data_IF_791382001485
#
_entry.id   IF_791382001485
#
_cell.length_a   1.000
_cell.length_b   1.000
_cell.length_c   1.000
_cell.angle_alpha   90.00
_cell.angle_beta   90.00
_cell.angle_gamma   90.00
#
_symmetry.space_group_name_H-M   'P 1'
#
loop_
_entity.id
_entity.type
_entity.pdbx_description
1 polymer ?
#
# COMPACT_ATOMS: atom_id res chain seq x y z
N UNK A 1 -3.17 4.37 8.34
CA UNK A 1 -3.48 4.25 9.28
C UNK A 1 -2.56 3.71 10.41
N UNK A 2 -1.80 2.56 10.79
CA UNK A 2 -1.19 2.23 11.62
C UNK A 2 0.10 3.17 11.79
N UNK A 3 1.18 3.13 10.82
CA UNK A 3 2.00 4.27 11.23
C UNK A 3 1.41 5.39 11.40
N UNK A 4 0.56 6.30 10.99
CA UNK A 4 0.02 7.61 11.50
C UNK A 4 -0.22 7.53 12.64
N UNK A 5 -0.66 6.42 13.59
CA UNK A 5 -1.39 6.42 15.02
C UNK A 5 0.45 6.19 15.79
N UNK A 6 1.04 4.99 15.08
CA UNK A 6 2.36 4.54 15.96
C UNK A 6 3.48 5.51 16.15
N UNK A 7 3.74 5.94 14.93
CA UNK A 7 4.81 7.16 14.64
C UNK A 7 5.25 8.35 15.71
N UNK A 8 4.03 9.02 16.00
CA UNK A 8 4.27 9.82 17.13
C UNK A 8 4.59 9.44 17.95
N UNK A 9 4.70 8.21 18.89
CA UNK A 9 5.49 7.73 20.13
C UNK A 9 6.72 6.47 19.74
N UNK A 10 6.58 6.65 18.89
CA UNK A 10 7.88 5.31 18.46
C UNK A 10 8.81 5.77 17.45
N UNK A 11 8.30 6.79 16.45
CA UNK A 11 9.30 7.21 15.45
C UNK A 11 9.28 6.05 14.31
N UNK A 12 9.94 6.38 13.22
CA UNK A 12 10.13 5.45 12.35
C UNK A 12 11.17 4.32 12.48
N UNK A 13 11.43 3.83 13.63
CA UNK A 13 11.61 2.68 14.66
C UNK A 13 11.03 0.95 14.09
N UNK A 14 12.27 0.30 14.47
CA UNK A 14 11.73 -1.50 13.80
C UNK A 14 10.85 -1.77 14.89
N UNK A 15 10.87 -1.08 16.24
CA UNK A 15 10.01 -1.74 17.05
C UNK A 15 8.15 -0.97 16.14
N UNK A 16 8.42 0.34 16.19
CA UNK A 16 7.07 0.94 14.99
C UNK A 16 6.46 0.07 14.45
N UNK A 17 7.27 -0.49 13.41
CA UNK A 17 7.32 -1.39 12.06
C UNK A 17 6.72 -2.74 12.67
N UNK A 18 7.15 -3.27 13.72
CA UNK A 18 6.70 -4.20 14.37
C UNK A 18 5.47 -4.31 15.00
N UNK A 19 5.37 -3.42 15.42
CA UNK A 19 3.75 -3.31 16.24
C UNK A 19 2.59 -2.99 15.39
N UNK A 20 3.13 -2.66 14.14
CA UNK A 20 2.39 -2.20 13.02
C UNK A 20 2.13 -3.53 12.42
N UNK A 21 2.71 -4.12 12.05
CA UNK A 21 2.64 -5.31 11.29
C UNK A 21 1.62 -6.34 12.51
N UNK A 22 2.09 -6.45 13.68
CA UNK A 22 1.34 -6.84 14.37
C UNK A 22 -0.71 -6.42 14.57
N UNK A 23 -0.99 -5.47 14.54
CA UNK A 23 -1.66 -4.68 14.53
C UNK A 23 -2.79 -5.15 13.50
N UNK A 24 -1.94 -4.93 12.02
CA UNK A 24 -2.63 -5.37 11.05
C UNK A 24 -3.03 -6.84 10.77
N UNK A 25 -1.96 -7.71 11.12
CA UNK A 25 -2.47 -9.16 11.75
C UNK A 25 -3.39 -9.39 12.37
N UNK A 26 -3.75 -8.65 13.54
CA UNK A 26 -4.78 -9.00 14.33
C UNK A 26 -6.53 -8.12 13.71
N UNK A 27 -5.95 -7.57 12.91
CA UNK A 27 -7.06 -6.84 12.51
C UNK A 27 -7.58 -7.64 11.61
N UNK A 28 -6.94 -8.39 10.41
CA UNK A 28 -7.04 -8.86 9.14
C UNK A 28 -7.75 -10.48 9.94
N UNK A 29 -7.06 -11.13 10.84
CA UNK A 29 -7.75 -12.25 11.11
C UNK A 29 -8.59 -12.09 11.97
N UNK A 30 -9.58 -10.99 12.35
CA UNK A 30 -10.66 -10.45 13.09
C UNK A 30 -11.75 -10.07 11.82
N UNK A 31 -11.57 -9.20 11.06
CA UNK A 31 -12.07 -8.80 9.97
C UNK A 31 -12.41 -10.05 9.12
N UNK A 32 -11.26 -10.63 8.84
CA UNK A 32 -11.79 -12.16 8.07
C UNK A 32 -13.30 -13.37 8.08
N UNK A 33 -13.31 -12.82 9.57
CA UNK A 33 -14.52 -13.71 10.30
C UNK A 33 -15.65 -13.25 10.34
N UNK A 34 -15.91 -11.85 9.52
CA UNK A 34 -17.61 -11.17 9.87
C UNK A 34 -17.67 -11.30 8.48
N UNK A 35 -19.07 -11.39 8.17
CA UNK A 35 -20.02 -11.40 6.90
C UNK A 35 -19.71 -9.96 6.35
N UNK A 36 -18.88 -8.87 6.17
CA UNK A 36 -18.49 -8.21 5.96
C UNK A 36 -18.29 -8.64 4.29
N UNK A 37 -18.55 -7.26 3.16
CA UNK A 37 -18.90 -7.85 1.91
C UNK A 37 -16.92 -7.66 1.18
N UNK A 38 -16.45 -7.50 1.94
CA UNK A 38 -14.64 -6.62 1.43
C UNK A 38 -14.26 -5.57 2.07
N UNK A 39 -12.72 -5.83 1.52
CA UNK A 39 -11.90 -4.95 2.25
C UNK A 39 -10.76 -4.42 1.43
N UNK A 40 -10.72 -2.72 0.96
CA UNK A 40 -9.74 -2.73 0.39
C UNK A 40 -8.78 -2.30 1.61
N UNK A 41 -7.30 -2.82 1.17
CA UNK A 41 -6.08 -2.62 1.97
C UNK A 41 -5.07 -1.57 0.65
N UNK A 42 -4.12 -0.70 1.55
CA UNK A 42 -3.50 0.31 0.54
C UNK A 42 -1.89 0.00 1.65
N UNK A 43 -0.58 -0.51 1.41
CA UNK A 43 0.68 -0.49 1.50
C UNK A 43 1.68 -0.25 0.95
N UNK A 44 2.72 0.19 0.86
CA UNK A 44 3.97 0.08 -0.48
C UNK A 44 4.60 -1.63 -0.07
N UNK A 45 4.61 -2.07 -1.00
CA UNK A 45 5.53 -2.94 -1.82
C UNK A 45 6.83 -2.79 -2.41
N UNK A 46 7.79 -3.28 -1.68
CA UNK A 46 8.90 -3.04 -1.94
C UNK A 46 9.44 -4.58 -2.33
N UNK A 47 9.22 -4.81 -3.81
CA UNK A 47 9.64 -6.05 -4.68
C UNK A 47 11.09 -6.86 -4.11
N UNK A 48 12.37 -5.85 -3.99
CA UNK A 48 13.48 -6.25 -3.78
C UNK A 48 13.48 -6.82 -2.25
N UNK A 49 12.51 -6.71 -1.79
CA UNK A 49 12.12 -7.40 0.21
C UNK A 49 11.61 -8.55 0.21
N UNK A 50 12.28 -9.28 0.72
CA UNK A 50 10.91 -10.23 0.96
C UNK A 50 10.26 -11.13 1.57
N UNK A 51 10.42 -9.64 3.08
CA UNK A 51 9.79 -9.41 4.03
C UNK A 51 8.14 -8.85 3.13
N UNK A 52 8.26 -8.11 2.35
CA UNK A 52 7.57 -7.67 2.02
C UNK A 52 6.36 -8.63 0.78
N UNK A 53 7.03 -9.55 0.43
CA UNK A 53 6.42 -10.84 -0.21
C UNK A 53 5.44 -11.56 0.86
N UNK A 54 6.59 -12.11 2.02
CA UNK A 54 6.31 -12.64 3.24
C UNK A 54 4.25 -12.35 3.46
N UNK A 55 4.46 -10.62 3.87
CA UNK A 55 3.73 -10.15 4.58
C UNK A 55 2.45 -9.96 3.83
N UNK A 56 2.72 -10.14 2.49
CA UNK A 56 1.71 -10.22 1.15
C UNK A 56 0.47 -11.45 0.74
N UNK A 57 1.98 -12.27 1.14
CA UNK A 57 1.01 -13.78 1.31
C UNK A 57 0.67 -14.31 2.66
N UNK A 58 1.14 -13.75 3.87
CA UNK A 58 0.21 -14.00 4.94
C UNK A 58 -0.92 -13.42 4.82
N UNK A 59 -1.47 -12.12 4.59
CA UNK A 59 -2.99 -11.72 4.32
C UNK A 59 -3.38 -12.01 3.68
N UNK A 60 -3.03 -12.37 2.65
CA UNK A 60 -3.75 -13.41 1.45
C UNK A 60 -4.38 -14.66 2.06
N UNK A 61 -3.52 -15.51 2.33
CA UNK A 61 -3.73 -17.06 3.12
C UNK A 61 -4.77 -16.49 4.02
N UNK A 62 -5.04 -15.67 4.71
CA UNK A 62 -6.28 -14.91 6.17
C UNK A 62 -7.21 -15.14 5.27
N UNK A 63 -7.43 -14.55 4.19
CA UNK A 63 -8.41 -14.73 3.54
C UNK A 63 -8.80 -15.77 2.62
N UNK A 64 -7.79 -15.95 1.62
CA UNK A 64 -8.18 -16.93 1.13
C UNK A 64 -8.89 -18.22 1.57
N UNK A 65 -7.85 -18.78 2.79
CA UNK A 65 -8.62 -19.38 3.98
C UNK A 65 -9.98 -19.44 4.60
N UNK A 66 -10.38 -18.61 4.00
CA UNK A 66 -12.47 -18.05 4.30
C UNK A 66 -12.89 -18.63 3.37
N UNK A 67 -12.00 -18.48 2.02
CA UNK A 67 -13.06 -18.54 0.72
C UNK A 67 -12.97 -17.19 0.03
N UNK A 68 -12.65 -16.32 0.37
CA UNK A 68 -12.61 -14.53 -0.03
C UNK A 68 -11.40 -14.67 -1.43
N UNK A 69 -12.30 -14.40 -2.20
CA UNK A 69 -11.30 -13.62 -3.58
C UNK A 69 -10.15 -12.72 -3.51
N UNK A 70 -9.00 -12.20 -3.35
CA UNK A 70 -8.19 -11.70 -3.66
C UNK A 70 -7.74 -11.22 -4.79
N UNK A 71 -7.67 -9.67 -4.90
CA UNK A 71 -7.16 -8.75 -6.20
C UNK A 71 -6.04 -8.12 -5.65
N UNK A 72 -5.07 -7.73 -6.32
CA UNK A 72 -4.23 -7.47 -6.40
C UNK A 72 -3.71 -6.10 -7.56
N UNK A 73 -3.91 -4.75 -7.16
CA UNK A 73 -4.02 -3.50 -7.58
C UNK A 73 -2.58 -2.85 -6.98
N UNK A 74 -1.49 -2.78 -8.26
CA UNK A 74 -0.43 -2.07 -8.36
C UNK A 74 -0.34 -0.79 -9.21
N UNK A 75 -0.27 0.48 -8.30
CA UNK A 75 -0.31 1.78 -8.91
C UNK A 75 1.44 2.11 -8.94
N UNK A 76 1.96 2.75 -10.10
CA UNK A 76 3.12 3.13 -10.04
C UNK A 76 2.69 4.91 -10.59
N UNK A 77 3.97 5.51 -10.45
CA UNK A 77 3.92 7.19 -10.56
C UNK A 77 5.10 7.77 -10.93
N UNK A 78 5.45 8.51 -11.62
CA UNK A 78 6.26 9.02 -12.00
C UNK A 78 7.24 9.96 -10.43
N UNK A 79 8.41 10.07 -10.32
CA UNK A 79 8.98 10.70 -8.77
C UNK A 79 8.61 11.86 -8.98
N UNK A 80 8.71 13.11 -9.93
CA UNK A 80 8.08 14.21 -10.11
C UNK A 80 6.48 14.46 -9.49
N UNK A 81 5.74 13.62 -10.39
CA UNK A 81 4.58 13.82 -9.82
C UNK A 81 4.43 13.30 -8.30
N UNK A 82 4.71 12.07 -8.39
CA UNK A 82 4.87 11.95 -6.14
C UNK A 82 5.48 12.85 -5.56
N UNK A 83 6.01 13.52 -5.66
CA UNK A 83 6.95 14.80 -4.60
C UNK A 83 5.53 15.89 -5.21
N UNK A 84 4.83 16.43 -6.19
CA UNK A 84 3.58 16.88 -6.22
C UNK A 84 2.29 16.77 -5.33
N UNK A 85 2.08 15.36 -5.60
CA UNK A 85 1.31 14.81 -4.90
C UNK A 85 1.37 15.04 -3.28
N UNK A 86 2.50 14.17 -2.99
CA UNK A 86 2.81 14.81 -1.76
C UNK A 86 2.73 15.91 -0.74
N UNK A 87 2.75 16.66 -1.38
CA UNK A 87 2.22 18.52 -1.17
C UNK A 87 0.87 18.83 -0.71
N UNK A 88 0.28 17.75 -1.59
CA UNK A 88 -1.86 18.52 -1.50
C UNK A 88 -2.12 18.87 -0.01
N UNK A 89 -3.01 19.55 -0.18
CA UNK A 89 -4.22 19.80 1.05
C UNK A 89 -4.46 18.85 1.54
N UNK A 90 -4.72 17.40 0.53
CA UNK A 90 -5.35 16.02 1.33
C UNK A 90 -4.53 15.54 1.62
N UNK A 91 -3.20 15.47 1.15
CA UNK A 91 -2.55 14.68 1.93
C UNK A 91 -1.68 15.16 3.17
N UNK A 92 -1.68 16.13 3.51
CA UNK A 92 -1.35 16.62 4.47
C UNK A 92 -2.55 16.84 5.94
N UNK A 93 -3.23 17.36 5.38
CA UNK A 93 -4.59 16.15 6.19
C UNK A 93 -4.63 15.12 6.31
N UNK A 94 -4.67 14.33 5.80
CA UNK A 94 -4.92 12.64 6.09
C UNK A 94 -3.45 12.36 6.51
N UNK A 95 -2.15 12.32 6.22
CA UNK A 95 -1.25 11.89 6.72
C UNK A 95 -0.19 12.80 7.36
N UNK A 96 -0.51 12.92 9.03
CA UNK A 96 0.39 13.45 9.70
C UNK A 96 1.60 14.05 9.01
N UNK A 97 2.67 12.92 8.94
CA UNK A 97 3.77 12.09 8.77
C UNK A 97 4.38 13.10 7.85
N UNK A 98 3.46 13.63 6.77
CA UNK A 98 3.71 14.65 5.53
C UNK A 98 3.85 15.90 5.27
N UNK A 99 3.20 16.17 6.74
CA UNK A 99 3.35 17.92 7.13
C UNK A 99 4.70 18.36 7.22
N UNK A 100 5.23 17.87 7.90
CA UNK A 100 6.85 18.00 7.44
C UNK A 100 7.54 17.48 6.16
N UNK A 101 7.24 18.94 5.11
CA UNK A 101 7.07 18.80 3.65
C UNK A 101 8.99 18.22 3.20
N UNK A 102 9.63 18.93 4.10
CA UNK A 102 11.29 18.95 3.57
C UNK A 102 12.12 17.42 3.43
N UNK A 103 11.46 17.13 5.35
CA UNK A 103 11.50 15.53 5.83
C UNK A 103 11.11 14.64 4.60
N UNK A 104 9.73 14.80 4.92
CA UNK A 104 9.14 13.33 3.64
C UNK A 104 9.34 13.71 2.58
N UNK A 105 9.84 14.73 1.45
CA UNK A 105 10.30 14.38 0.14
C UNK A 105 11.56 14.04 0.46
N UNK A 106 13.04 14.30 1.27
CA UNK A 106 14.04 13.63 1.75
C UNK A 106 13.66 12.22 1.69
N UNK A 107 12.56 11.31 2.73
CA UNK A 107 12.67 10.49 2.63
C UNK A 107 11.84 9.95 1.19
N UNK A 108 11.33 10.27 0.71
CA UNK A 108 10.69 9.81 -0.45
C UNK A 108 11.27 9.62 -1.56
N UNK A 109 12.19 10.47 -1.76
CA UNK A 109 13.51 10.12 -2.49
C UNK A 109 14.45 9.31 -2.12
N UNK A 110 15.02 9.37 -0.67
CA UNK A 110 16.00 8.28 -0.50
C UNK A 110 15.43 6.69 -0.53
N UNK A 111 14.00 6.35 -0.54
CA UNK A 111 13.54 5.43 -0.56
C UNK A 111 13.95 4.76 -2.32
N UNK A 112 14.14 5.60 -3.11
CA UNK A 112 14.17 5.19 -4.40
C UNK A 112 15.57 4.62 -4.86
N UNK A 113 16.65 5.27 -3.73
CA UNK A 113 18.31 4.38 -3.91
C UNK A 113 18.03 3.12 -3.57
N UNK A 114 17.16 2.75 -2.90
CA UNK A 114 17.13 1.71 -1.94
C UNK A 114 16.16 0.33 -2.11
N UNK A 115 14.78 1.06 -2.44
CA UNK A 115 13.54 -0.04 -2.49
C UNK A 115 12.91 0.08 -4.05
N UNK A 116 13.04 -1.13 -4.70
CA UNK A 116 12.45 -1.29 -6.02
C UNK A 116 10.53 -1.55 -5.47
N UNK A 117 9.96 -0.34 -5.94
CA UNK A 117 8.50 -0.07 -5.70
C UNK A 117 7.51 -0.37 -6.87
N UNK A 118 8.40 -1.18 -7.97
CA UNK A 118 7.63 -1.16 -9.06
C UNK A 118 8.01 -2.83 -9.40
N UNK A 119 7.22 -3.69 -9.85
CA UNK A 119 7.10 -4.59 -10.38
C UNK A 119 7.58 -4.85 -11.62
N UNK A 120 8.49 -6.14 -12.30
CA UNK A 120 9.02 -6.56 -13.11
C UNK A 120 8.01 -7.10 -14.61
N UNK A 121 7.72 -6.86 -15.19
CA UNK A 121 7.12 -7.87 -16.14
C UNK A 121 7.27 -9.36 -16.15
N UNK A 122 5.72 -9.78 -15.86
CA UNK A 122 5.83 -11.42 -15.24
C UNK A 122 5.96 -11.46 -14.28
N UNK A 123 6.64 -10.53 -13.24
CA UNK A 123 6.92 -10.60 -11.87
C UNK A 123 5.99 -10.89 -11.12
N UNK A 124 4.89 -10.57 -11.31
CA UNK A 124 2.93 -11.01 -10.24
C UNK A 124 2.70 -12.03 -11.23
N UNK A 125 2.78 -13.00 -10.56
CA UNK A 125 1.59 -14.21 -11.28
C UNK A 125 0.51 -15.01 -10.47
N UNK A 126 -0.51 -14.16 -10.68
CA UNK A 126 -1.29 -14.00 -10.04
C UNK A 126 -2.57 -13.41 -10.81
N UNK A 127 -3.88 -14.47 -10.44
CA UNK A 127 -5.14 -13.92 -12.03
C UNK A 127 -5.72 -13.02 -11.73
N UNK A 128 -5.77 -12.70 -10.94
CA UNK A 128 -6.24 -11.17 -10.11
C UNK A 128 -5.58 -10.04 -10.07
N UNK A 129 -4.70 -9.42 -10.94
CA UNK A 129 -3.63 -8.67 -10.78
C UNK A 129 -3.47 -7.98 -11.81
N UNK A 130 -3.89 -6.05 -11.69
CA UNK A 130 -3.48 -5.27 -12.79
C UNK A 130 -2.29 -4.29 -12.38
N UNK A 131 -1.79 -3.87 -13.03
CA UNK A 131 -0.93 -3.08 -12.95
C UNK A 131 -0.90 -1.38 -13.67
N UNK A 132 -1.47 -0.39 -12.99
CA UNK A 132 -1.76 1.03 -13.60
C UNK A 132 -0.71 2.34 -13.25
N UNK A 133 0.18 2.50 -14.82
CA UNK A 133 0.46 3.76 -14.28
C UNK A 133 -0.13 5.22 -14.10
N UNK A 134 -0.21 5.75 -13.38
CA UNK A 134 -1.63 6.43 -12.71
C UNK A 134 -0.62 8.04 -12.46
N UNK A 135 0.64 7.92 -13.35
CA UNK A 135 1.07 9.21 -13.03
C UNK A 135 0.61 10.64 -14.05
N UNK A 136 -0.45 10.47 -15.33
CA UNK A 136 -1.18 11.21 -15.43
C UNK A 136 -3.05 10.87 -15.88
N UNK A 137 -3.10 9.96 -14.67
CA UNK A 137 -4.59 9.71 -14.67
C UNK A 137 -5.20 10.24 -13.48
N UNK A 138 -6.60 10.58 -12.92
CA UNK A 138 -7.40 10.95 -12.28
C UNK A 138 -7.96 9.68 -11.43
N UNK A 139 -8.16 10.02 -10.20
CA UNK A 139 -8.52 9.16 -9.13
C UNK A 139 -9.40 8.63 -9.59
N UNK A 140 -10.54 9.05 -10.43
CA UNK A 140 -11.44 8.69 -11.29
C UNK A 140 -11.44 7.69 -12.38
N UNK A 141 -10.60 7.92 -12.90
CA UNK A 141 -9.93 6.83 -14.30
C UNK A 141 -9.40 5.85 -14.15
N UNK A 142 -8.66 5.61 -12.26
CA UNK A 142 -8.16 4.93 -12.19
C UNK A 142 -9.11 3.89 -11.82
N UNK A 143 -9.97 4.30 -10.78
CA UNK A 143 -10.85 3.10 -10.00
C UNK A 143 -11.80 2.79 -11.22
N UNK A 144 -12.56 3.98 -12.49
CA UNK A 144 -12.73 2.90 -13.35
C UNK A 144 -12.00 1.69 -14.00
N UNK A 145 -10.55 1.81 -14.17
CA UNK A 145 -9.88 0.64 -14.38
C UNK A 145 -9.99 -0.64 -13.84
N UNK A 146 -9.94 -0.12 -12.64
CA UNK A 146 -10.11 -1.18 -11.52
C UNK A 146 -10.92 -2.04 -11.44
N UNK A 147 -12.52 -1.49 -11.62
CA UNK A 147 -13.72 -2.13 -11.42
C UNK A 147 -14.00 -2.03 -13.00
N UNK A 148 -13.32 -1.82 -14.09
CA UNK A 148 -14.04 -2.33 -15.73
C UNK A 148 -12.97 -3.55 -15.55
N UNK A 149 -11.71 -3.96 -14.69
CA UNK A 149 -11.02 -4.84 -14.79
C UNK A 149 -11.45 -6.23 -14.11
N UNK A 150 -11.70 -5.70 -12.38
CA UNK A 150 -12.44 -6.71 -11.91
C UNK A 150 -14.08 -6.95 -11.84
N UNK A 151 -14.93 -6.38 -12.83
CA UNK A 151 -15.97 -6.50 -12.65
C UNK A 151 -17.44 -6.31 -11.27
N UNK A 152 -16.12 -5.48 -10.54
CA UNK A 152 -16.63 -4.71 -9.28
C UNK A 152 -18.11 -3.88 -9.04
#
# INVERSE_FOLDING_TARGET
>A
MTIEFLQPYFGFTSEMWDLSNLMREKFFEAYSKTDNYGLVFTFVWAFNHKEDWNLVEGITNIFKSKGAEVYFVELEADLAERLIRNKTPNRLEHKPSKRNIEQSEQRLVASMDRLRLTSREGEIDRDNYIKINNTLLSTKEVALKIKDEFQL
#
